data_IF_330178726129
#
_entry.id   IF_330178726129
#
_cell.length_a   1.000
_cell.length_b   1.000
_cell.length_c   1.000
_cell.angle_alpha   90.00
_cell.angle_beta   90.00
_cell.angle_gamma   90.00
#
_symmetry.space_group_name_H-M   'P 1'
#
loop_
_entity.id
_entity.type
_entity.pdbx_description
1 polymer ?
#
# COMPACT_ATOMS: atom_id res chain seq x y z
N UNK A 1 -30.97 -31.83 4.88
CA UNK A 1 -30.27 -31.57 3.70
C UNK A 1 -31.02 -29.91 3.07
N UNK A 2 -32.46 -29.56 3.05
CA UNK A 2 -33.12 -28.68 2.58
C UNK A 2 -32.34 -26.96 3.05
N UNK A 3 -32.05 -27.09 4.55
CA UNK A 3 -31.56 -25.67 4.74
C UNK A 3 -30.28 -25.07 4.15
N UNK A 4 -29.70 -26.63 3.85
CA UNK A 4 -28.07 -25.83 3.14
C UNK A 4 -28.55 -24.91 1.87
N UNK A 5 -29.15 -25.75 1.18
CA UNK A 5 -29.03 -24.77 0.16
C UNK A 5 -29.60 -23.04 -0.14
N UNK A 6 -30.24 -22.28 0.40
CA UNK A 6 -30.11 -20.83 0.96
C UNK A 6 -28.88 -20.64 1.60
N UNK A 7 -28.08 -21.02 2.39
CA UNK A 7 -26.87 -20.82 2.87
C UNK A 7 -25.42 -20.76 1.64
N UNK A 8 -25.66 -21.50 0.88
CA UNK A 8 -24.79 -21.79 -0.18
C UNK A 8 -25.06 -20.75 -1.06
N UNK A 9 -26.49 -20.55 -1.34
CA UNK A 9 -26.94 -19.22 -2.73
C UNK A 9 -26.50 -17.97 -1.72
N UNK A 10 -26.49 -17.89 -0.79
CA UNK A 10 -26.52 -16.50 -0.18
C UNK A 10 -24.55 -16.25 -0.40
N UNK A 11 -23.95 -17.80 0.02
CA UNK A 11 -22.03 -17.48 0.06
C UNK A 11 -22.26 -17.11 -1.82
N UNK A 12 -22.72 -17.54 -2.48
CA UNK A 12 -22.41 -17.32 -3.98
C UNK A 12 -22.91 -15.80 -4.39
N UNK A 13 -24.21 -15.43 -3.95
CA UNK A 13 -24.54 -14.08 -3.93
C UNK A 13 -23.64 -12.66 -3.15
N UNK A 14 -22.62 -13.14 -2.49
CA UNK A 14 -21.87 -12.81 -1.46
C UNK A 14 -20.49 -11.95 -2.35
N UNK A 15 -20.04 -10.76 -2.36
CA UNK A 15 -18.45 -10.50 -2.77
C UNK A 15 -17.72 -10.98 -1.45
N UNK A 16 -16.80 -11.20 -1.84
CA UNK A 16 -14.97 -11.81 -0.89
C UNK A 16 -15.27 -10.04 -0.35
N UNK A 17 -14.82 -9.18 -0.50
CA UNK A 17 -14.88 -7.65 0.15
C UNK A 17 -15.94 -7.88 0.87
N UNK A 18 -17.81 -8.02 0.86
CA UNK A 18 -18.38 -7.39 1.58
C UNK A 18 -18.35 -8.62 2.55
N UNK A 19 -17.78 -9.70 2.79
CA UNK A 19 -17.84 -10.56 3.81
C UNK A 19 -16.51 -10.31 4.83
N UNK A 20 -15.14 -9.80 4.70
CA UNK A 20 -14.12 -10.04 4.68
C UNK A 20 -13.43 -8.60 5.12
N UNK A 21 -13.97 -7.58 4.44
CA UNK A 21 -13.67 -6.56 4.75
C UNK A 21 -14.45 -5.46 5.77
N UNK A 22 -13.82 -4.91 6.85
CA UNK A 22 -14.65 -4.06 7.79
C UNK A 22 -14.82 -2.61 6.82
N UNK A 23 -15.18 -1.73 7.71
CA UNK A 23 -15.86 -0.56 7.11
C UNK A 23 -14.74 0.76 6.87
N UNK A 24 -13.39 0.00 7.48
CA UNK A 24 -12.35 0.73 7.91
C UNK A 24 -11.21 -0.25 6.94
N UNK A 25 -10.19 1.12 6.47
CA UNK A 25 -9.09 0.84 6.33
C UNK A 25 -7.63 0.94 7.28
N UNK A 26 -7.24 0.24 7.17
CA UNK A 26 -5.62 -0.01 7.91
C UNK A 26 -4.53 1.17 6.62
N UNK A 27 -3.82 2.20 7.00
CA UNK A 27 -3.10 2.42 5.92
C UNK A 27 -1.76 2.77 7.16
N UNK A 28 -0.20 1.85 6.69
CA UNK A 28 0.69 2.18 7.32
C UNK A 28 1.30 2.93 6.61
N UNK A 29 1.47 4.46 7.38
CA UNK A 29 1.99 5.30 6.87
C UNK A 29 3.70 5.03 7.97
N UNK A 30 4.82 5.63 6.62
CA UNK A 30 6.36 5.79 7.10
C UNK A 30 6.91 7.34 6.40
N UNK A 31 7.31 7.97 8.03
CA UNK A 31 7.68 8.94 7.84
C UNK A 31 9.21 9.02 8.38
N UNK A 32 9.84 10.25 7.87
CA UNK A 32 11.09 10.56 8.66
C UNK A 32 11.19 10.70 10.12
N UNK A 33 11.55 10.42 11.30
CA UNK A 33 11.51 10.69 12.65
C UNK A 33 11.28 11.97 12.66
N UNK A 34 11.78 13.18 12.27
CA UNK A 34 11.54 14.69 12.56
C UNK A 34 10.68 15.17 12.13
N UNK A 35 9.48 14.27 11.77
CA UNK A 35 8.25 14.98 10.76
C UNK A 35 7.26 14.60 11.78
N UNK A 36 6.27 15.77 12.23
CA UNK A 36 5.25 15.62 12.80
C UNK A 36 4.02 15.01 11.84
N UNK A 37 2.72 14.05 11.99
CA UNK A 37 1.96 13.92 11.21
C UNK A 37 0.33 14.08 12.26
N UNK A 38 -0.31 14.87 11.04
CA UNK A 38 -1.42 15.55 11.64
C UNK A 38 -2.71 14.73 10.45
N UNK A 39 -3.83 14.76 11.36
CA UNK A 39 -5.28 14.16 10.03
C UNK A 39 -6.17 15.44 10.27
N UNK A 40 -7.00 15.34 9.32
CA UNK A 40 -7.94 16.39 8.62
C UNK A 40 -9.06 16.12 8.99
N UNK A 41 -9.33 14.70 8.92
CA UNK A 41 -10.44 13.95 8.62
C UNK A 41 -11.29 13.70 10.22
N UNK A 42 -12.51 13.89 10.28
CA UNK A 42 -13.10 13.70 11.62
C UNK A 42 -13.38 12.48 11.94
N UNK A 43 -13.30 11.29 11.02
CA UNK A 43 -13.66 10.18 11.54
C UNK A 43 -12.38 9.13 11.14
N UNK A 44 -10.80 9.57 11.45
CA UNK A 44 -9.41 9.01 11.37
C UNK A 44 -9.42 8.64 12.55
N UNK A 45 -9.05 7.51 12.98
CA UNK A 45 -8.59 7.56 14.66
C UNK A 45 -6.91 6.97 13.74
N UNK A 46 -6.68 7.80 14.28
CA UNK A 46 -4.75 7.44 14.38
C UNK A 46 -4.56 6.97 15.79
N UNK A 47 -3.90 5.22 15.37
CA UNK A 47 -3.19 5.21 16.91
C UNK A 47 -1.69 4.93 16.54
N UNK A 48 -1.33 5.85 17.28
CA UNK A 48 0.75 6.02 17.33
C UNK A 48 1.08 4.28 17.39
N UNK A 49 1.87 3.40 16.85
CA UNK A 49 2.52 2.67 17.17
C UNK A 49 3.90 3.47 17.82
N UNK A 50 4.37 2.22 18.55
CA UNK A 50 5.73 2.47 19.27
C UNK A 50 6.49 2.54 17.89
N UNK A 51 7.75 3.69 18.56
CA UNK A 51 8.92 3.53 18.28
C UNK A 51 10.00 2.29 18.41
N UNK A 52 9.75 1.47 17.33
CA UNK A 52 10.97 0.48 17.42
C UNK A 52 12.17 0.76 16.73
N UNK A 53 12.86 1.84 17.90
CA UNK A 53 14.42 2.12 17.42
C UNK A 53 14.99 0.31 17.41
N UNK A 54 15.19 -0.09 16.64
CA UNK A 54 16.86 -0.84 16.60
C UNK A 54 18.05 -0.60 17.21
N UNK A 55 18.15 -0.62 18.24
CA UNK A 55 19.61 -0.52 19.10
C UNK A 55 20.69 -0.96 17.90
N UNK A 56 21.29 0.13 17.52
CA UNK A 56 22.72 -0.58 16.66
C UNK A 56 23.47 0.71 16.76
N UNK A 57 24.53 1.08 17.36
CA UNK A 57 25.22 2.17 17.39
C UNK A 57 26.07 2.52 16.24
N UNK A 58 26.56 3.51 16.27
CA UNK A 58 27.09 4.03 14.96
C UNK A 58 26.52 5.55 14.27
N UNK A 59 27.03 6.65 14.74
CA UNK A 59 26.31 8.06 14.75
C UNK A 59 26.06 8.17 13.10
N UNK A 60 26.05 7.56 12.28
CA UNK A 60 25.99 8.10 10.62
C UNK A 60 24.36 7.28 10.15
N UNK A 61 23.50 6.06 10.53
CA UNK A 61 22.85 5.22 10.43
C UNK A 61 21.64 5.93 10.74
N UNK A 62 21.44 7.02 11.75
CA UNK A 62 19.94 6.96 12.05
C UNK A 62 18.97 8.58 11.34
N UNK A 63 19.70 9.13 10.29
CA UNK A 63 18.99 9.64 9.54
C UNK A 63 17.82 9.05 8.23
N UNK A 64 17.89 7.64 8.32
CA UNK A 64 17.39 7.24 7.32
C UNK A 64 16.25 6.13 8.53
N UNK A 65 16.10 6.51 9.58
CA UNK A 65 14.87 5.64 10.28
C UNK A 65 13.43 6.39 9.58
N UNK A 66 13.13 5.11 9.23
CA UNK A 66 11.24 6.03 9.02
C UNK A 66 10.31 5.32 10.43
N UNK A 67 9.57 6.70 10.78
CA UNK A 67 8.63 6.11 11.84
C UNK A 67 7.33 5.66 11.25
N UNK A 68 6.75 5.07 12.21
CA UNK A 68 5.66 4.23 11.58
C UNK A 68 4.75 4.83 12.21
N UNK A 69 3.37 5.17 11.57
CA UNK A 69 2.15 5.51 12.36
C UNK A 69 0.67 4.65 11.03
N UNK A 70 0.34 4.14 12.44
CA UNK A 70 -1.05 3.62 11.81
C UNK A 70 -2.51 4.00 11.47
N UNK A 71 -3.07 4.40 10.63
CA UNK A 71 -4.48 5.18 10.40
C UNK A 71 -5.66 4.14 10.27
N UNK A 72 -6.47 4.14 10.64
CA UNK A 72 -8.13 3.83 10.49
C UNK A 72 -8.78 4.71 9.99
N UNK A 73 -8.59 4.81 8.56
CA UNK A 73 -9.29 5.63 7.79
C UNK A 73 -10.69 4.97 7.27
N UNK A 74 -11.92 5.55 6.99
CA UNK A 74 -13.31 4.88 6.40
C UNK A 74 -12.86 4.76 4.73
N UNK A 75 -13.28 3.65 4.25
CA UNK A 75 -13.24 3.32 2.76
C UNK A 75 -14.44 4.86 2.24
N UNK A 76 -13.51 4.74 1.52
CA UNK A 76 -14.26 5.78 0.15
C UNK A 76 -14.10 5.16 -1.56
N UNK A 77 -14.56 5.64 -2.10
CA UNK A 77 -14.21 5.76 -3.63
C UNK A 77 -13.56 7.19 -4.34
N UNK A 78 -14.20 8.01 -3.33
CA UNK A 78 -13.92 9.50 -4.45
C UNK A 78 -13.11 10.33 -3.13
N UNK A 79 -12.92 10.14 -2.05
CA UNK A 79 -12.75 10.66 -1.06
C UNK A 79 -11.14 10.75 -0.71
N UNK A 80 -10.04 11.74 -1.18
CA UNK A 80 -8.68 11.54 -0.78
C UNK A 80 -8.66 11.50 0.96
N UNK A 81 -7.65 10.77 1.13
CA UNK A 81 -6.96 10.80 2.43
C UNK A 81 -6.16 11.67 2.53
N UNK A 82 -6.17 12.83 3.13
CA UNK A 82 -5.68 14.11 3.42
C UNK A 82 -4.75 14.22 4.48
N UNK A 83 -3.39 13.68 4.67
CA UNK A 83 -2.56 13.74 5.97
C UNK A 83 -1.53 15.01 5.48
N UNK A 84 -1.24 15.70 6.71
CA UNK A 84 -0.54 16.37 6.49
C UNK A 84 0.35 16.54 7.77
N UNK A 85 1.76 16.78 7.04
CA UNK A 85 3.12 16.57 7.81
C UNK A 85 3.18 18.36 8.51
N UNK A 86 4.09 18.14 9.41
CA UNK A 86 4.22 19.53 10.05
C UNK A 86 5.82 19.01 10.29
N UNK A 87 6.93 19.54 9.80
CA UNK A 87 8.21 19.89 10.13
C UNK A 87 8.68 21.07 11.03
N UNK A 88 8.74 21.18 12.26
CA UNK A 88 9.28 22.92 12.45
C UNK A 88 8.10 24.07 12.12
N UNK A 89 8.28 24.64 11.43
CA UNK A 89 7.37 25.34 10.95
C UNK A 89 6.90 25.41 9.12
N UNK A 90 7.22 24.14 8.77
CA UNK A 90 6.66 24.00 7.36
C UNK A 90 5.90 23.00 7.68
N UNK A 91 4.65 23.08 6.32
CA UNK A 91 3.23 22.25 6.63
C UNK A 91 3.64 21.57 5.24
N UNK A 92 3.31 20.37 4.90
CA UNK A 92 2.91 19.99 4.02
C UNK A 92 1.67 18.69 3.66
N UNK A 93 0.66 18.68 2.63
CA UNK A 93 -0.27 18.24 2.64
C UNK A 93 -0.04 17.14 1.67
N UNK A 94 -0.67 15.87 2.08
CA UNK A 94 -0.27 14.64 1.21
C UNK A 94 -1.77 13.87 0.54
N UNK A 95 -2.31 13.78 -0.08
CA UNK A 95 -3.27 13.10 -0.70
C UNK A 95 -3.25 11.73 -1.16
N UNK A 96 -3.61 10.73 -0.17
CA UNK A 96 -3.86 9.48 -0.39
C UNK A 96 -4.85 8.49 -1.65
N UNK A 97 -5.12 8.55 -2.47
CA UNK A 97 -5.64 7.97 -3.45
C UNK A 97 -6.45 6.62 -3.26
N UNK A 98 -7.63 6.09 -3.11
CA UNK A 98 -8.13 5.41 -2.44
C UNK A 98 -7.52 3.93 -3.99
N UNK A 99 -7.82 3.10 -3.60
CA UNK A 99 -7.62 1.51 -4.20
C UNK A 99 -8.32 0.49 -4.13
N UNK A 100 -8.64 -0.28 -4.84
CA UNK A 100 -9.47 -1.57 -5.33
C UNK A 100 -8.61 -2.17 -3.90
N UNK A 101 -9.33 -3.33 -3.22
CA UNK A 101 -9.17 -3.92 -1.98
C UNK A 101 -8.62 -5.09 -2.69
N UNK A 102 -7.89 -5.96 -2.30
CA UNK A 102 -7.35 -7.55 -3.00
C UNK A 102 -8.19 -8.38 -2.69
N UNK A 103 -9.46 -8.12 -1.15
CA UNK A 103 -10.15 -9.12 -1.51
C UNK A 103 -11.46 -8.99 -2.84
N UNK A 104 -11.25 -7.68 -3.44
CA UNK A 104 -11.88 -7.32 -4.55
C UNK A 104 -11.92 -7.90 -5.78
N UNK A 105 -10.65 -8.03 -5.92
CA UNK A 105 -9.87 -9.02 -6.96
C UNK A 105 -10.23 -10.56 -6.68
N UNK A 106 -10.19 -11.03 -5.46
CA UNK A 106 -10.48 -12.52 -5.10
C UNK A 106 -11.90 -12.44 -6.11
N UNK A 107 -12.47 -12.33 -6.56
CA UNK A 107 -13.91 -12.06 -7.13
C UNK A 107 -13.51 -13.27 -8.46
N UNK A 108 -12.27 -12.40 -8.91
CA UNK A 108 -11.83 -13.44 -10.15
C UNK A 108 -11.68 -14.32 -10.25
N UNK A 109 -11.69 -14.89 -9.01
CA UNK A 109 -11.36 -16.14 -9.21
C UNK A 109 -12.70 -17.13 -10.04
N UNK A 110 -12.71 -18.09 -10.60
CA UNK A 110 -13.66 -18.59 -11.85
C UNK A 110 -15.32 -18.57 -11.48
N UNK A 111 -15.48 -18.98 -10.27
CA UNK A 111 -16.94 -19.13 -9.71
C UNK A 111 -17.34 -18.33 -8.68
N UNK A 112 -16.98 -17.62 -8.65
CA UNK A 112 -16.73 -15.98 -7.71
C UNK A 112 -17.37 -14.41 -8.39
N UNK A 113 -17.35 -14.13 -9.83
CA UNK A 113 -17.35 -13.37 -10.64
C UNK A 113 -18.80 -12.60 -10.58
N UNK A 114 -20.09 -13.05 -10.05
CA UNK A 114 -20.99 -12.49 -9.56
C UNK A 114 -20.68 -11.84 -8.10
N UNK A 115 -19.38 -12.06 -7.71
CA UNK A 115 -19.12 -11.11 -6.33
C UNK A 115 -18.73 -9.51 -6.62
N UNK A 116 -18.54 -9.81 -7.80
CA UNK A 116 -17.96 -8.60 -8.76
C UNK A 116 -19.41 -7.68 -8.96
N UNK A 117 -20.14 -7.76 -9.44
CA UNK A 117 -21.99 -6.87 -9.28
C UNK A 117 -22.50 -6.97 -8.45
N UNK A 118 -22.42 -7.34 -6.57
CA UNK A 118 -22.60 -7.28 -6.05
C UNK A 118 -21.64 -6.24 -5.00
N UNK A 119 -20.41 -6.30 -4.98
CA UNK A 119 -19.64 -5.42 -4.93
C UNK A 119 -19.96 -3.90 -5.54
N UNK A 120 -20.64 -3.89 -6.76
CA UNK A 120 -20.21 -2.73 -7.59
C UNK A 120 -20.83 -1.34 -6.58
N UNK A 121 -21.37 -1.08 -6.09
CA UNK A 121 -21.68 0.04 -5.10
C UNK A 121 -21.49 -0.39 -3.33
N UNK A 122 -20.99 -1.12 -3.33
CA UNK A 122 -19.99 -1.27 -2.08
C UNK A 122 -18.86 -0.73 -1.61
N UNK A 123 -18.94 -0.24 -0.72
CA UNK A 123 -17.78 0.50 -0.74
C UNK A 123 -16.61 0.02 -0.03
N UNK A 124 -16.97 -1.20 0.90
CA UNK A 124 -15.93 -2.36 0.82
C UNK A 124 -14.84 -2.79 0.13
N UNK A 125 -15.62 -2.17 -1.05
CA UNK A 125 -14.33 -2.92 -2.04
C UNK A 125 -13.33 -2.05 -2.61
N UNK A 126 -12.84 -0.62 -2.02
CA UNK A 126 -11.72 0.00 -1.93
C UNK A 126 -11.30 -0.12 -0.48
N UNK A 127 -10.04 0.46 -0.98
CA UNK A 127 -8.87 0.46 0.21
C UNK A 127 -8.35 1.80 0.26
N UNK A 128 -7.42 1.92 1.27
CA UNK A 128 -5.88 2.54 0.61
C UNK A 128 -4.76 1.75 0.76
N UNK A 129 -3.84 1.97 0.07
CA UNK A 129 -2.65 1.45 -0.26
C UNK A 129 -2.29 1.34 1.42
N UNK A 130 -1.51 0.14 1.68
CA UNK A 130 -1.42 -0.41 2.96
C UNK A 130 -0.01 -0.02 3.58
N UNK A 131 0.83 0.14 2.74
CA UNK A 131 2.05 0.83 3.35
C UNK A 131 2.32 2.46 1.95
N UNK A 132 2.46 3.20 2.94
CA UNK A 132 2.65 4.40 2.32
C UNK A 132 3.68 5.52 2.75
N UNK A 133 5.01 5.37 1.98
CA UNK A 133 6.19 6.14 2.27
C UNK A 133 6.50 7.77 2.06
N UNK A 134 6.38 8.58 2.53
CA UNK A 134 6.61 10.06 2.92
C UNK A 134 7.76 10.63 3.08
N UNK A 135 8.33 10.65 2.00
CA UNK A 135 9.70 11.84 2.20
C UNK A 135 9.13 12.97 1.91
N UNK A 136 9.37 13.73 3.34
CA UNK A 136 9.14 15.33 3.71
C UNK A 136 10.36 16.48 2.76
N UNK A 137 11.38 15.39 2.33
CA UNK A 137 12.55 16.24 1.35
C UNK A 137 12.11 16.24 0.50
N UNK A 138 11.54 15.00 -0.12
CA UNK A 138 11.63 14.54 -1.56
C UNK A 138 10.87 15.80 -2.40
N UNK A 139 10.93 16.33 -3.08
CA UNK A 139 10.40 17.41 -3.92
C UNK A 139 10.22 16.95 -5.07
N UNK A 140 10.66 15.59 -5.65
CA UNK A 140 10.46 14.78 -7.06
C UNK A 140 9.16 14.27 -6.89
N UNK A 141 8.67 13.69 -6.15
CA UNK A 141 7.51 12.94 -5.48
C UNK A 141 6.59 14.04 -5.00
N UNK A 142 5.90 14.33 -5.96
CA UNK A 142 4.42 14.94 -5.59
C UNK A 142 3.72 14.33 -4.51
N UNK A 143 3.69 13.60 -3.63
CA UNK A 143 2.59 12.98 -2.90
C UNK A 143 3.18 12.15 -1.77
N UNK A 144 3.05 10.69 -1.94
CA UNK A 144 3.18 9.52 -1.35
C UNK A 144 4.08 8.06 -2.30
N UNK A 145 4.72 7.47 -1.94
CA UNK A 145 5.17 6.06 -2.70
C UNK A 145 4.56 5.09 -1.71
N UNK A 146 3.72 4.08 -2.81
CA UNK A 146 2.85 3.08 -1.87
C UNK A 146 3.96 1.54 -1.76
N UNK A 147 5.53 2.10 -1.91
CA UNK A 147 6.67 0.96 -2.11
C UNK A 147 7.61 1.40 -0.77
N UNK A 148 8.17 0.93 -0.35
CA UNK A 148 9.46 1.15 0.70
C UNK A 148 10.98 1.64 -0.89
N UNK A 149 11.14 3.26 -0.37
CA UNK A 149 11.79 3.37 -1.62
C UNK A 149 13.02 2.71 -1.37
N UNK A 150 13.81 2.39 -2.55
CA UNK A 150 15.43 1.90 -2.45
C UNK A 150 16.45 2.54 -2.18
N UNK A 151 17.41 2.29 -1.07
CA UNK A 151 18.23 3.08 -1.42
C UNK A 151 18.72 3.20 -2.22
N UNK A 152 19.66 4.39 -2.20
CA UNK A 152 20.61 5.34 -3.54
C UNK A 152 21.76 4.04 -3.58
N UNK A 153 22.23 3.93 -4.80
CA UNK A 153 23.13 2.88 -5.05
C UNK A 153 23.18 1.69 -4.81
N UNK A 154 21.93 0.94 -4.43
CA UNK A 154 21.82 -0.26 -4.09
C UNK A 154 21.87 -1.28 -5.58
N UNK A 155 22.87 -2.63 -5.30
CA UNK A 155 22.41 -3.88 -6.75
C UNK A 155 21.62 -4.58 -6.01
N UNK A 156 20.97 -5.17 -7.05
CA UNK A 156 19.89 -6.51 -6.56
C UNK A 156 20.19 -7.64 -7.82
N UNK A 157 20.62 -8.80 -6.98
CA UNK A 157 20.40 -9.81 -7.91
C UNK A 157 19.01 -10.53 -8.05
N UNK A 158 18.15 -11.06 -9.36
CA UNK A 158 17.05 -10.97 -9.24
C UNK A 158 16.76 -12.19 -10.04
N UNK A 159 15.92 -12.99 -9.53
CA UNK A 159 15.62 -14.66 -10.54
C UNK A 159 14.09 -14.30 -10.11
N UNK A 160 13.53 -14.54 -12.05
CA UNK A 160 12.01 -14.83 -11.82
C UNK A 160 12.19 -15.60 -12.67
N UNK A 161 10.52 -16.66 -11.89
CA UNK A 161 10.38 -17.95 -12.53
C UNK A 161 9.35 -17.45 -14.23
N UNK A 162 9.56 -18.67 -14.99
CA UNK A 162 8.61 -18.64 -16.19
C UNK A 162 7.49 -17.76 -16.19
N UNK A 163 6.82 -17.92 -15.19
CA UNK A 163 5.00 -17.65 -15.35
C UNK A 163 4.86 -16.45 -13.88
N UNK A 164 6.20 -15.89 -13.45
CA UNK A 164 5.44 -14.66 -12.62
C UNK A 164 6.76 -13.44 -12.36
N UNK A 165 6.21 -13.34 -13.59
CA UNK A 165 6.83 -12.13 -13.97
C UNK A 165 6.21 -10.38 -14.15
N UNK A 166 6.08 -10.38 -12.60
CA UNK A 166 5.46 -9.16 -11.72
C UNK A 166 6.38 -8.26 -11.90
N UNK A 167 5.72 -7.46 -13.19
CA UNK A 167 6.59 -6.20 -14.11
C UNK A 167 5.62 -5.07 -12.82
N UNK A 168 6.58 -4.94 -11.60
CA UNK A 168 5.91 -3.64 -11.09
C UNK A 168 7.10 -2.31 -11.73
N UNK A 169 6.11 -1.99 -12.67
CA UNK A 169 6.93 -0.84 -13.70
C UNK A 169 6.78 0.44 -12.11
N UNK A 170 7.90 1.04 -11.91
CA UNK A 170 7.74 2.65 -11.02
C UNK A 170 8.56 3.37 -12.19
N UNK A 171 7.79 4.57 -12.21
CA UNK A 171 8.50 5.65 -13.28
C UNK A 171 9.69 5.80 -13.58
N UNK A 172 10.92 5.36 -12.71
CA UNK A 172 12.26 5.85 -12.72
C UNK A 172 13.11 4.70 -12.85
N UNK A 173 12.47 3.61 -13.16
CA UNK A 173 13.57 2.86 -13.11
C UNK A 173 13.87 1.62 -14.72
N UNK A 174 14.52 1.19 -15.04
CA UNK A 174 15.10 0.76 -16.08
C UNK A 174 15.29 -0.79 -15.65
N UNK A 175 14.54 -1.64 -15.80
CA UNK A 175 14.68 -3.06 -15.91
C UNK A 175 14.67 -3.87 -17.16
N UNK A 176 15.84 -4.41 -17.02
CA UNK A 176 16.19 -5.46 -18.05
C UNK A 176 16.42 -6.70 -18.25
N UNK A 177 15.47 -7.46 -18.28
CA UNK A 177 15.61 -8.76 -17.52
C UNK A 177 15.25 -9.46 -19.39
N UNK A 178 16.31 -10.79 -19.10
CA UNK A 178 15.64 -11.84 -20.30
C UNK A 178 16.76 -13.15 -20.27
N UNK A 179 16.15 -14.02 -20.55
CA UNK A 179 16.43 -15.05 -20.03
C UNK A 179 16.11 -16.52 -20.93
N UNK A 180 16.68 -17.63 -20.83
CA UNK A 180 16.47 -19.54 -21.59
C UNK A 180 15.18 -19.47 -21.03
N UNK A 181 14.15 -20.44 -21.15
CA UNK A 181 12.81 -20.76 -20.93
C UNK A 181 12.40 -20.32 -20.11
N UNK A 182 12.41 -18.87 -19.96
CA UNK A 182 11.21 -17.72 -19.17
C UNK A 182 11.72 -17.77 -17.72
N UNK A 183 13.26 -18.31 -17.54
CA UNK A 183 13.77 -18.04 -16.17
C UNK A 183 14.71 -16.65 -16.37
N UNK A 184 14.32 -15.31 -16.03
CA UNK A 184 15.41 -14.17 -15.79
C UNK A 184 16.54 -14.32 -15.06
N UNK A 185 17.83 -14.57 -14.99
CA UNK A 185 18.40 -13.69 -14.34
C UNK A 185 19.05 -11.98 -14.53
N UNK A 186 18.82 -11.41 -13.49
CA UNK A 186 18.91 -9.90 -14.28
C UNK A 186 19.94 -9.27 -12.97
N UNK A 187 20.67 -7.87 -12.81
CA UNK A 187 21.08 -7.50 -12.00
C UNK A 187 20.41 -5.96 -12.24
N UNK A 188 19.75 -5.54 -11.20
CA UNK A 188 18.87 -4.18 -10.79
C UNK A 188 19.79 -2.94 -10.36
N UNK A 189 20.17 -2.08 -10.64
CA UNK A 189 20.76 -0.82 -10.12
C UNK A 189 19.95 0.08 -10.00
N UNK A 190 19.76 0.20 -8.72
CA UNK A 190 18.53 1.48 -7.88
C UNK A 190 19.67 2.72 -7.63
N UNK A 191 18.78 3.54 -8.91
CA UNK A 191 19.53 5.17 -8.88
C UNK A 191 18.40 6.11 -8.69
N UNK A 192 18.40 6.90 -7.74
CA UNK A 192 17.77 8.37 -7.62
C UNK A 192 18.37 9.40 -8.32
N UNK A 193 17.59 10.16 -8.88
CA UNK A 193 18.50 11.37 -9.88
C UNK A 193 17.66 12.14 -8.50
#
# INVERSE_FOLDING_TARGET
MKKLLPLVLSVMFSSCATLFNGDFATVKLHVKKNVGVAFHSQTVQAQYAVESVPAAGGDSFLNNMWKEVYLFAPRSKDKLLKVSLTRSTDKRDVYIKPVHSWLHYANAYPFFWLGFLVDYNNLKRFSYPSNVYIDFDDTTTKGYIAHKPFSNYKWEAVINPPFLNVYLFNYNYVNVSGGPFGYSLGLNYHYKK
#
